data_IF_519837410423
#
_entry.id   IF_519837410423
#
_cell.length_a   1.000
_cell.length_b   1.000
_cell.length_c   1.000
_cell.angle_alpha   90.00
_cell.angle_beta   90.00
_cell.angle_gamma   90.00
#
_symmetry.space_group_name_H-M   'P 1'
#
loop_
_entity.id
_entity.type
_entity.pdbx_description
1 polymer ?
#
# COMPACT_ATOMS: atom_id res chain seq x y z
N UNK A 1 -27.05 -40.59 -9.11
CA UNK A 1 -25.77 -39.35 -9.46
C UNK A 1 -26.78 -37.62 -9.85
N UNK A 2 -26.02 -37.47 -8.73
CA UNK A 2 -27.04 -35.52 -8.72
C UNK A 2 -25.28 -35.20 -8.84
N UNK A 3 -25.20 -34.27 -9.73
CA UNK A 3 -23.86 -33.05 -9.95
C UNK A 3 -23.77 -32.22 -9.57
N UNK A 4 -24.44 -31.92 -8.83
CA UNK A 4 -24.03 -29.86 -7.73
C UNK A 4 -23.68 -30.24 -6.75
N UNK A 5 -22.69 -30.75 -6.38
CA UNK A 5 -21.92 -30.99 -5.23
C UNK A 5 -20.35 -30.43 -5.36
N UNK A 6 -19.89 -29.63 -6.31
CA UNK A 6 -18.82 -29.30 -6.75
C UNK A 6 -18.44 -28.02 -6.28
N UNK A 7 -18.92 -27.62 -5.03
CA UNK A 7 -18.84 -26.34 -4.59
C UNK A 7 -18.58 -26.48 -3.40
N UNK A 8 -18.74 -26.98 -2.34
CA UNK A 8 -18.49 -26.94 -0.82
C UNK A 8 -17.55 -27.36 -0.21
N UNK A 9 -17.01 -26.65 0.06
CA UNK A 9 -14.99 -26.77 0.18
C UNK A 9 -15.89 -26.54 1.76
N UNK A 10 -15.64 -27.64 2.69
CA UNK A 10 -15.82 -27.29 4.43
C UNK A 10 -14.51 -26.87 4.79
N UNK A 11 -14.71 -25.46 4.64
CA UNK A 11 -13.94 -24.41 5.17
C UNK A 11 -14.51 -24.66 7.05
N UNK A 12 -13.15 -24.25 7.95
CA UNK A 12 -14.04 -23.95 9.30
C UNK A 12 -14.54 -22.40 9.03
N UNK A 13 -15.23 -22.49 10.32
CA UNK A 13 -16.27 -21.19 10.17
C UNK A 13 -15.36 -20.11 9.86
N UNK A 14 -15.90 -19.21 9.13
CA UNK A 14 -15.11 -18.02 9.09
C UNK A 14 -14.64 -17.26 10.38
N UNK A 15 -15.80 -17.50 11.05
CA UNK A 15 -15.61 -17.28 12.69
C UNK A 15 -14.73 -17.36 13.19
N UNK A 16 -13.85 -18.94 13.08
CA UNK A 16 -12.59 -19.03 13.51
C UNK A 16 -11.50 -18.70 12.68
N UNK A 17 -11.58 -18.48 11.78
CA UNK A 17 -10.04 -18.23 10.85
C UNK A 17 -9.83 -16.72 10.91
N UNK A 18 -11.10 -15.75 11.52
CA UNK A 18 -10.65 -14.48 11.27
C UNK A 18 -10.35 -13.76 12.90
N UNK A 19 -9.56 -13.27 12.84
CA UNK A 19 -9.01 -12.20 14.27
C UNK A 19 -8.54 -11.19 14.09
N UNK A 20 -9.57 -10.17 14.43
CA UNK A 20 -8.85 -8.57 13.61
C UNK A 20 -7.64 -8.38 14.68
N UNK A 21 -6.36 -8.06 14.04
CA UNK A 21 -4.92 -7.72 14.30
C UNK A 21 -4.89 -7.12 15.61
N UNK A 22 -5.80 -5.60 15.67
CA UNK A 22 -5.54 -4.68 16.13
C UNK A 22 -6.97 -4.44 17.07
N UNK A 23 -7.11 -5.11 17.95
CA UNK A 23 -8.46 -5.28 19.18
C UNK A 23 -9.21 -4.21 18.79
N UNK A 24 -9.77 -4.77 17.97
CA UNK A 24 -11.06 -4.26 17.26
C UNK A 24 -12.71 -5.13 18.44
N UNK A 25 -13.84 -3.95 18.82
CA UNK A 25 -14.49 -4.99 19.77
C UNK A 25 -15.21 -5.80 18.28
N UNK A 26 -15.41 -7.07 18.76
CA UNK A 26 -16.47 -7.89 18.08
C UNK A 26 -17.94 -7.05 18.22
N UNK A 27 -18.78 -6.96 17.09
CA UNK A 27 -19.42 -6.32 16.59
C UNK A 27 -20.17 -7.02 15.60
N UNK A 28 -20.66 -8.36 14.79
CA UNK A 28 -21.37 -8.99 14.17
C UNK A 28 -22.22 -9.79 14.72
N UNK A 29 -23.93 -9.95 14.92
CA UNK A 29 -24.57 -11.43 14.94
C UNK A 29 -24.81 -12.08 13.46
N UNK A 30 -24.27 -13.51 13.90
CA UNK A 30 -24.25 -14.32 12.65
C UNK A 30 -25.38 -14.23 11.47
N UNK A 31 -24.46 -14.11 10.53
CA UNK A 31 -25.23 -13.90 9.04
C UNK A 31 -24.35 -14.96 8.08
N UNK A 32 -24.98 -15.29 7.53
CA UNK A 32 -24.82 -16.19 6.53
C UNK A 32 -24.56 -15.66 4.87
N UNK A 33 -23.20 -15.52 4.33
CA UNK A 33 -23.15 -14.89 3.45
C UNK A 33 -23.47 -15.86 2.45
N UNK A 34 -24.52 -15.50 1.73
CA UNK A 34 -24.99 -16.34 0.43
C UNK A 34 -24.19 -15.57 -0.96
N UNK A 35 -23.63 -16.03 -1.44
CA UNK A 35 -22.58 -15.36 -3.12
C UNK A 35 -24.10 -16.04 -3.77
N UNK A 36 -24.84 -14.54 -4.50
CA UNK A 36 -25.98 -15.10 -5.50
C UNK A 36 -24.94 -14.62 -6.52
N UNK A 37 -24.85 -15.51 -7.78
CA UNK A 37 -24.14 -14.75 -9.19
C UNK A 37 -25.28 -13.80 -9.41
N UNK A 38 -25.00 -12.93 -10.00
CA UNK A 38 -25.63 -12.33 -10.96
C UNK A 38 -27.01 -11.57 -11.08
N UNK A 39 -27.45 -10.37 -10.47
CA UNK A 39 -28.97 -9.48 -10.67
C UNK A 39 -28.71 -8.10 -10.47
N UNK A 40 -28.76 -7.58 -11.76
CA UNK A 40 -28.93 -5.96 -11.76
C UNK A 40 -30.09 -5.08 -10.94
N UNK A 41 -29.07 -4.68 -10.04
CA UNK A 41 -29.82 -3.90 -9.23
C UNK A 41 -29.21 -2.37 -9.19
N UNK A 42 -30.42 -1.22 -9.34
CA UNK A 42 -30.08 -0.28 -9.66
C UNK A 42 -29.86 1.04 -8.53
N UNK A 43 -28.84 1.73 -8.24
CA UNK A 43 -28.79 2.77 -7.52
C UNK A 43 -27.51 2.67 -6.54
N UNK A 44 -26.49 3.82 -6.90
CA UNK A 44 -25.48 4.21 -5.51
C UNK A 44 -23.94 4.21 -6.02
N UNK A 45 -23.37 4.83 -6.11
CA UNK A 45 -21.88 4.99 -6.53
C UNK A 45 -20.79 4.55 -4.83
N UNK A 46 -20.65 3.04 -4.80
CA UNK A 46 -20.23 2.47 -4.37
C UNK A 46 -19.98 1.15 -4.20
N UNK A 47 -20.36 0.72 -5.37
CA UNK A 47 -20.29 -0.81 -5.52
C UNK A 47 -18.69 -0.89 -5.55
N UNK A 48 -18.32 -2.14 -4.49
CA UNK A 48 -16.86 -3.12 -4.29
C UNK A 48 -17.03 -4.06 -5.71
N UNK A 49 -15.61 -3.86 -6.01
CA UNK A 49 -15.56 -4.08 -7.59
C UNK A 49 -15.93 -6.18 -7.51
N UNK A 50 -16.59 -6.01 -7.89
CA UNK A 50 -17.16 -7.57 -8.23
C UNK A 50 -16.15 -8.39 -8.79
N UNK A 51 -15.66 -9.41 -7.95
CA UNK A 51 -14.50 -10.41 -8.09
C UNK A 51 -15.18 -11.33 -8.97
N UNK A 52 -14.21 -11.67 -10.27
CA UNK A 52 -14.30 -12.66 -11.03
C UNK A 52 -14.83 -14.33 -10.06
N UNK A 53 -15.05 -15.09 -10.44
CA UNK A 53 -14.68 -16.73 -9.80
C UNK A 53 -13.30 -16.76 -9.44
N UNK A 54 -12.61 -16.66 -10.67
CA UNK A 54 -11.24 -16.73 -10.35
C UNK A 54 -10.52 -16.21 -9.54
N UNK A 55 -10.43 -14.66 -9.33
CA UNK A 55 -10.31 -13.76 -8.21
C UNK A 55 -10.86 -13.99 -7.22
N UNK A 56 -12.07 -14.55 -6.81
CA UNK A 56 -12.23 -15.17 -5.68
C UNK A 56 -11.34 -16.39 -4.94
N UNK A 57 -10.97 -17.43 -6.11
CA UNK A 57 -10.61 -18.33 -5.05
C UNK A 57 -8.99 -18.45 -4.99
N UNK A 58 -8.21 -17.63 -6.07
CA UNK A 58 -7.54 -17.27 -5.77
C UNK A 58 -7.10 -15.83 -4.41
N UNK A 59 -7.77 -15.33 -3.99
CA UNK A 59 -7.86 -14.76 -2.84
C UNK A 59 -8.18 -15.75 -1.50
N UNK A 60 -9.02 -16.18 -1.92
CA UNK A 60 -9.66 -17.66 -0.74
C UNK A 60 -8.13 -18.23 -0.49
N UNK A 61 -7.60 -19.16 -1.31
CA UNK A 61 -6.39 -19.63 -1.50
C UNK A 61 -5.04 -19.22 -0.40
N UNK A 62 -5.28 -17.63 -1.44
CA UNK A 62 -4.22 -16.79 -0.75
C UNK A 62 -4.51 -16.76 1.57
N UNK A 63 -5.62 -15.99 1.12
CA UNK A 63 -6.08 -16.46 2.80
C UNK A 63 -5.84 -17.79 3.75
N UNK A 64 -6.34 -18.90 2.76
CA UNK A 64 -5.85 -20.24 3.72
C UNK A 64 -4.43 -20.77 4.05
N UNK A 65 -3.73 -20.12 2.75
CA UNK A 65 -2.22 -20.57 2.75
C UNK A 65 -1.67 -19.27 3.84
N UNK A 66 -2.05 -18.59 4.91
CA UNK A 66 -1.75 -17.02 5.38
C UNK A 66 -0.95 -16.60 4.92
N UNK A 67 -1.21 -16.65 2.80
CA UNK A 67 0.11 -15.45 2.45
C UNK A 67 0.57 -14.00 3.15
N UNK A 68 1.79 -13.22 3.35
CA UNK A 68 1.84 -12.39 3.95
C UNK A 68 0.80 -11.41 3.54
N UNK A 69 0.67 -10.80 3.97
CA UNK A 69 -0.57 -9.55 3.60
C UNK A 69 0.17 -8.26 3.92
N UNK A 70 0.52 -7.07 3.04
CA UNK A 70 1.03 -5.51 3.05
C UNK A 70 -0.31 -4.85 3.35
N UNK A 71 -0.14 -4.21 4.43
CA UNK A 71 -1.12 -2.61 4.76
C UNK A 71 -0.31 -1.26 3.72
N UNK A 72 -0.96 -1.18 3.38
CA UNK A 72 -0.82 0.11 2.62
C UNK A 72 -1.80 1.09 2.85
N UNK A 73 -0.77 2.31 3.35
CA UNK A 73 -1.44 3.33 3.55
C UNK A 73 -1.02 4.70 2.88
N UNK A 74 -2.18 5.37 2.47
CA UNK A 74 -1.78 7.17 1.82
C UNK A 74 -1.53 7.83 3.42
N UNK A 75 -0.47 8.59 3.41
CA UNK A 75 0.07 9.21 4.89
C UNK A 75 -0.24 10.47 4.52
N UNK A 76 0.19 11.01 3.71
CA UNK A 76 0.29 12.70 2.83
C UNK A 76 0.08 12.56 2.01
N UNK A 77 0.32 14.31 1.87
CA UNK A 77 0.64 15.39 0.53
C UNK A 77 0.95 16.11 0.37
N UNK A 78 2.26 16.70 -0.33
CA UNK A 78 2.69 17.40 -0.18
C UNK A 78 2.95 18.38 -1.41
N UNK A 79 3.00 19.92 -0.56
CA UNK A 79 2.90 21.35 -2.12
C UNK A 79 4.01 22.22 -1.96
N UNK A 80 4.93 22.01 -2.83
CA UNK A 80 6.30 23.02 -2.68
C UNK A 80 7.38 22.44 -2.30
N UNK A 81 8.65 22.97 -2.72
CA UNK A 81 9.69 22.31 -2.30
C UNK A 81 10.24 22.48 -0.70
N UNK A 82 9.82 23.12 -0.04
CA UNK A 82 9.31 23.65 1.31
C UNK A 82 9.23 22.36 2.20
N UNK A 83 7.61 21.69 1.96
CA UNK A 83 7.00 20.97 2.63
C UNK A 83 7.34 19.65 1.74
N UNK A 84 7.57 18.94 0.14
CA UNK A 84 8.82 18.33 0.43
C UNK A 84 9.71 17.92 0.66
N UNK A 85 10.81 19.05 1.05
CA UNK A 85 12.19 18.54 1.88
C UNK A 85 12.10 18.85 3.33
N UNK A 86 11.33 19.13 3.72
CA UNK A 86 10.62 18.60 5.24
C UNK A 86 10.33 17.11 5.30
N UNK A 87 9.32 16.73 4.67
CA UNK A 87 9.18 15.21 4.62
C UNK A 87 10.06 14.47 4.38
N UNK A 88 11.13 14.98 2.95
CA UNK A 88 12.46 13.96 2.97
C UNK A 88 13.18 13.84 4.15
N UNK A 89 13.36 14.89 4.69
CA UNK A 89 13.82 14.73 6.51
C UNK A 89 13.27 13.79 7.39
N UNK A 90 12.01 13.78 7.02
CA UNK A 90 11.21 13.17 8.34
C UNK A 90 11.58 11.73 7.64
N UNK A 91 11.48 11.66 6.56
CA UNK A 91 11.97 9.44 5.97
C UNK A 91 12.78 9.54 6.22
N UNK A 92 13.86 10.43 5.62
CA UNK A 92 15.40 9.85 6.43
C UNK A 92 15.93 10.22 7.48
N UNK A 93 14.84 10.12 8.73
CA UNK A 93 14.94 10.71 9.83
C UNK A 93 16.59 11.53 9.64
N UNK A 94 16.87 12.61 8.94
CA UNK A 94 17.31 13.83 8.69
C UNK A 94 18.62 13.26 8.49
N UNK A 95 18.72 11.94 7.51
CA UNK A 95 20.08 11.51 7.02
C UNK A 95 20.81 10.47 7.60
N UNK A 96 20.01 10.24 9.13
CA UNK A 96 20.61 8.82 9.63
C UNK A 96 19.75 7.40 8.94
N UNK A 97 19.51 7.82 8.03
CA UNK A 97 18.37 6.81 6.95
C UNK A 97 18.95 7.10 5.58
N UNK A 98 19.02 5.84 5.34
CA UNK A 98 19.23 5.57 3.82
C UNK A 98 17.80 6.17 2.53
N UNK A 99 17.69 6.84 1.65
CA UNK A 99 16.69 6.67 0.77
C UNK A 99 17.15 6.66 -0.07
N UNK A 100 16.15 5.41 -0.88
CA UNK A 100 16.82 5.08 -2.51
C UNK A 100 15.71 5.95 -3.19
N UNK A 101 16.19 5.92 -4.41
CA UNK A 101 15.54 6.73 -5.63
C UNK A 101 15.13 5.79 -6.40
N UNK A 102 14.27 6.28 -7.48
CA UNK A 102 14.04 5.53 -8.65
C UNK A 102 14.46 4.60 -9.30
N UNK A 103 16.12 5.63 -9.70
CA UNK A 103 17.08 4.78 -10.29
C UNK A 103 17.94 3.83 -9.78
N UNK A 104 17.92 3.97 -8.38
CA UNK A 104 18.72 3.26 -7.65
C UNK A 104 19.80 4.17 -6.61
N UNK A 105 19.75 5.14 -7.11
CA UNK A 105 20.73 5.96 -6.27
C UNK A 105 20.53 5.97 -4.44
N UNK A 106 21.28 6.24 -3.55
CA UNK A 106 21.31 6.37 -2.51
C UNK A 106 21.62 7.29 -1.65
N UNK A 107 20.88 7.90 -1.19
CA UNK A 107 20.97 9.35 -0.46
C UNK A 107 20.40 9.09 0.46
N UNK A 108 21.85 9.58 1.11
CA UNK A 108 21.98 10.03 3.16
C UNK A 108 22.25 11.50 3.57
N UNK A 109 22.78 12.14 2.41
CA UNK A 109 22.63 13.77 2.39
C UNK A 109 21.81 14.50 2.60
N UNK A 110 20.92 15.11 3.91
CA UNK A 110 20.06 15.78 3.47
C UNK A 110 20.27 16.78 2.50
N UNK A 111 20.90 17.57 2.69
CA UNK A 111 21.41 18.55 1.63
C UNK A 111 20.67 18.49 0.07
N UNK A 112 21.36 17.31 0.21
CA UNK A 112 21.03 16.24 -1.15
C UNK A 112 19.20 15.93 -1.78
N UNK A 113 18.70 15.77 -0.53
CA UNK A 113 17.31 15.42 -0.45
C UNK A 113 16.98 16.80 -0.78
N UNK A 114 17.01 17.96 -0.07
CA UNK A 114 15.95 19.36 -0.08
C UNK A 114 16.58 19.93 -1.20
N UNK A 115 17.37 19.55 -2.03
CA UNK A 115 17.82 20.09 -3.73
C UNK A 115 17.23 18.93 -4.97
N UNK A 116 16.64 17.84 -4.14
CA UNK A 116 16.01 16.93 -4.82
C UNK A 116 14.06 17.61 -4.89
N UNK A 117 13.62 17.72 -3.81
CA UNK A 117 12.90 18.29 -3.39
C UNK A 117 12.67 19.54 -4.27
N UNK A 118 13.61 20.52 -4.15
CA UNK A 118 13.59 21.60 -5.18
C UNK A 118 13.14 21.43 -6.68
N UNK A 119 14.13 20.21 -7.09
CA UNK A 119 13.56 19.78 -8.52
C UNK A 119 12.43 19.55 -9.06
N UNK A 120 11.94 18.70 -7.83
CA UNK A 120 10.60 18.13 -7.66
C UNK A 120 9.64 19.44 -8.19
N UNK A 121 9.67 20.38 -7.09
CA UNK A 121 9.06 21.62 -7.39
C UNK A 121 9.13 22.24 -8.62
N UNK A 122 10.07 22.19 -9.27
CA UNK A 122 10.23 23.21 -10.31
C UNK A 122 10.13 22.17 -11.75
N UNK A 123 9.82 21.25 -11.46
CA UNK A 123 9.20 20.25 -12.55
C UNK A 123 7.64 20.54 -12.85
N UNK A 124 7.21 20.33 -11.43
CA UNK A 124 5.87 20.16 -11.02
C UNK A 124 4.98 21.82 -11.60
N UNK A 125 5.74 22.51 -11.57
CA UNK A 125 5.19 24.13 -11.55
C UNK A 125 5.55 23.92 -13.39
N UNK A 126 6.63 23.53 -13.84
CA UNK A 126 6.92 23.78 -15.36
C UNK A 126 5.61 22.91 -16.28
N UNK A 127 5.36 22.14 -15.21
CA UNK A 127 4.54 20.89 -16.23
C UNK A 127 3.00 21.35 -15.65
N UNK A 128 2.51 22.72 -15.13
CA UNK A 128 1.67 23.59 -14.67
C UNK A 128 1.43 24.77 -15.12
N UNK A 129 1.15 24.38 -16.56
CA UNK A 129 1.27 26.53 -17.00
C UNK A 129 -0.49 26.76 -16.72
N UNK A 130 -1.36 25.66 -16.75
CA UNK A 130 -2.71 26.72 -15.93
C UNK A 130 -2.75 26.94 -14.54
N UNK A 131 -1.67 26.29 -13.54
CA UNK A 131 -1.67 27.20 -12.33
C UNK A 131 -3.19 26.41 -11.69
N UNK A 132 -2.89 24.70 -11.95
CA UNK A 132 -4.13 24.35 -11.31
C UNK A 132 -3.46 23.83 -9.53
N UNK A 133 -4.56 23.78 -8.57
CA UNK A 133 -4.20 23.43 -6.93
C UNK A 133 -3.79 22.00 -6.93
N UNK A 134 -2.70 21.11 -6.95
CA UNK A 134 -2.46 20.17 -7.01
C UNK A 134 -0.86 19.73 -6.30
N UNK A 135 -0.95 18.38 -5.47
CA UNK A 135 0.36 18.60 -4.66
C UNK A 135 1.32 18.39 -5.41
N UNK A 136 2.67 18.47 -5.43
CA UNK A 136 3.78 18.07 -5.76
C UNK A 136 4.34 16.34 -5.87
N UNK A 137 3.98 15.80 -4.68
CA UNK A 137 4.34 14.66 -4.23
C UNK A 137 3.06 13.82 -3.28
N UNK A 138 3.15 12.74 -3.12
CA UNK A 138 1.96 11.76 -2.22
C UNK A 138 2.93 10.60 -1.65
N UNK A 139 2.54 10.79 -0.32
CA UNK A 139 3.05 9.43 0.59
C UNK A 139 2.75 8.52 0.77
N UNK A 140 2.95 7.41 0.78
CA UNK A 140 2.24 6.23 1.29
C UNK A 140 3.53 5.19 2.00
N UNK A 141 2.96 4.64 3.15
CA UNK A 141 3.50 3.71 4.14
C UNK A 141 3.20 2.28 3.71
N UNK A 142 4.16 1.46 3.75
CA UNK A 142 3.88 -0.03 3.71
C UNK A 142 4.20 -0.48 4.59
N UNK A 143 3.55 -1.26 5.54
CA UNK A 143 3.98 -2.39 6.21
C UNK A 143 3.45 -4.21 6.70
N UNK A 144 4.26 -4.38 7.52
CA UNK A 144 3.64 -5.74 7.74
C UNK A 144 3.44 -5.62 9.19
N UNK A 145 2.39 -6.91 9.69
CA UNK A 145 2.49 -7.26 11.05
C UNK A 145 3.52 -8.15 11.79
N UNK A 146 4.35 -7.55 12.25
CA UNK A 146 5.42 -7.97 12.86
C UNK A 146 5.15 -9.57 13.25
N UNK A 147 6.24 -9.98 13.14
CA UNK A 147 7.06 -11.77 13.22
C UNK A 147 6.74 -12.50 12.30
N UNK A 148 6.23 -12.27 10.95
CA UNK A 148 6.10 -13.21 9.85
C UNK A 148 6.81 -12.94 8.72
N UNK A 149 7.74 -11.58 8.43
CA UNK A 149 8.55 -10.95 7.16
C UNK A 149 9.97 -10.32 8.02
N UNK A 150 11.42 -10.58 7.48
CA UNK A 150 12.33 -9.62 7.65
C UNK A 150 11.84 -8.41 7.06
N UNK A 151 12.96 -7.44 7.79
CA UNK A 151 12.66 -6.09 6.85
C UNK A 151 13.45 -6.09 5.59
N UNK A 152 14.17 -6.39 5.31
CA UNK A 152 14.63 -6.52 3.78
C UNK A 152 13.88 -6.89 2.76
N UNK A 153 13.33 -8.16 2.95
CA UNK A 153 12.46 -8.71 1.50
C UNK A 153 10.82 -8.07 2.25
N UNK A 154 10.71 -6.70 2.77
CA UNK A 154 9.82 -6.23 2.80
C UNK A 154 9.94 -4.83 2.12
N UNK A 155 11.33 -4.44 2.33
CA UNK A 155 11.73 -3.55 1.14
C UNK A 155 12.25 -3.75 -0.40
N UNK A 156 12.60 -4.68 -0.38
CA UNK A 156 12.51 -5.64 -1.82
C UNK A 156 11.36 -5.77 -2.58
N UNK A 157 10.25 -5.72 -1.43
CA UNK A 157 8.59 -6.47 -2.08
C UNK A 157 8.45 -4.74 -2.51
N UNK A 158 8.58 -3.84 -1.83
CA UNK A 158 8.56 -2.35 -2.04
C UNK A 158 8.87 -2.08 -3.21
N UNK A 159 10.03 -2.35 -3.23
CA UNK A 159 10.75 -1.66 -4.46
C UNK A 159 10.50 -2.07 -5.76
N UNK A 160 10.27 -3.44 -5.72
CA UNK A 160 9.47 -4.44 -6.47
C UNK A 160 7.90 -4.18 -7.01
N UNK A 161 7.25 -3.48 -5.91
CA UNK A 161 5.90 -2.97 -5.98
C UNK A 161 6.12 -1.21 -6.67
N UNK A 162 7.13 -0.34 -6.40
CA UNK A 162 7.44 0.69 -6.94
C UNK A 162 7.49 0.86 -7.92
N UNK A 163 8.49 0.10 -8.54
CA UNK A 163 8.90 -0.42 -10.03
C UNK A 163 7.57 -0.54 -10.93
N UNK A 164 6.95 -1.69 -10.24
CA UNK A 164 5.84 -2.07 -11.50
C UNK A 164 4.75 -0.81 -11.75
N UNK A 165 4.06 -0.01 -10.84
CA UNK A 165 3.66 0.63 -10.43
C UNK A 165 3.99 1.87 -10.91
N UNK A 166 5.19 2.56 -10.87
CA UNK A 166 5.34 3.72 -10.89
C UNK A 166 6.55 4.13 -11.71
N UNK A 167 7.14 3.33 -12.12
CA UNK A 167 8.29 3.26 -13.32
C UNK A 167 7.83 3.85 -14.47
N UNK A 168 8.20 4.99 -15.49
CA UNK A 168 7.78 5.25 -16.60
C UNK A 168 6.74 6.59 -16.45
N UNK A 169 6.45 6.57 -15.36
CA UNK A 169 4.88 7.68 -15.26
C UNK A 169 5.49 8.69 -13.63
N UNK A 170 5.90 8.13 -12.66
CA UNK A 170 6.32 8.70 -11.55
C UNK A 170 7.95 8.46 -10.70
N UNK A 171 8.68 9.82 -11.03
CA UNK A 171 10.00 9.76 -9.98
C UNK A 171 9.39 8.93 -8.50
N UNK A 172 10.04 8.52 -7.77
CA UNK A 172 9.68 8.15 -6.34
C UNK A 172 10.95 8.10 -5.53
N UNK A 173 11.01 8.03 -4.55
CA UNK A 173 12.07 7.59 -2.92
C UNK A 173 11.61 6.59 -2.17
N UNK A 174 12.02 6.07 -1.89
CA UNK A 174 11.53 4.70 -0.64
C UNK A 174 12.54 4.90 0.02
N UNK A 175 12.29 4.84 1.55
CA UNK A 175 12.50 5.21 3.27
C UNK A 175 12.35 3.60 3.78
N UNK A 176 13.58 2.37 4.18
CA UNK A 176 12.98 1.66 5.63
C UNK A 176 13.36 2.53 6.91
N UNK A 177 12.15 1.92 7.48
CA UNK A 177 12.01 2.30 9.12
C UNK A 177 12.15 1.32 9.54
N UNK A 178 13.19 0.70 10.26
CA UNK A 178 13.15 -0.42 11.06
C UNK A 178 13.39 0.14 12.76
N UNK A 179 12.76 1.38 13.12
CA UNK A 179 13.59 1.94 14.27
C UNK A 179 11.87 2.13 15.28
N UNK A 180 11.19 1.34 14.56
CA UNK A 180 10.03 1.40 15.32
C UNK A 180 9.20 -0.35 15.45
N UNK A 181 8.43 -0.49 16.55
CA UNK A 181 8.34 -1.94 16.37
C UNK A 181 7.85 -2.78 14.94
N UNK A 182 7.30 -2.11 14.28
CA UNK A 182 6.84 -2.77 13.33
C UNK A 182 7.57 -1.98 12.08
N UNK A 183 8.61 -2.98 11.44
CA UNK A 183 8.96 -2.90 10.18
C UNK A 183 8.16 -1.86 8.73
N UNK A 184 8.56 -1.15 8.57
CA UNK A 184 7.67 -0.46 7.32
C UNK A 184 8.50 0.49 6.63
N UNK A 185 8.18 0.97 5.64
CA UNK A 185 8.80 1.40 4.23
C UNK A 185 7.89 2.75 3.84
N UNK A 186 8.39 4.09 3.88
CA UNK A 186 7.74 5.06 3.12
C UNK A 186 8.22 5.38 1.62
N UNK A 187 7.26 5.28 0.84
CA UNK A 187 7.22 5.85 -0.47
C UNK A 187 6.80 7.19 -0.94
N UNK A 188 7.75 7.77 -1.23
CA UNK A 188 6.76 9.12 -1.77
C UNK A 188 6.79 9.43 -3.08
#
# INVERSE_FOLDING_TARGET
MNEDDDGVLPLPSLMEAWRPPTGGKRSLRGGTLRIRSGGKGSGGSNAAPTLSPAEARAKLERIVRKAPEVMVKISGKQRGAGHLGEHFGYISRHGKLEVRSSEGEIITDEKRLKAIAADWDMLDQAMNPYGKDRPTSMSMVLSMPGGTTDAATIHDAVQAFARVEFEGQFSYMVALHTDTAHPHVHLT
#
